data_IF_794520146803
#
_entry.id   IF_794520146803
#
_cell.length_a   1.000
_cell.length_b   1.000
_cell.length_c   1.000
_cell.angle_alpha   90.00
_cell.angle_beta   90.00
_cell.angle_gamma   90.00
#
_symmetry.space_group_name_H-M   'P 1'
#
loop_
_entity.id
_entity.type
_entity.pdbx_description
1 polymer ?
#
# COMPACT_ATOMS: atom_id res chain seq x y z
N UNK A 1 -42.34 -51.58 42.74
CA UNK A 1 -40.91 -51.35 42.63
C UNK A 1 -40.71 -50.07 41.20
N UNK A 2 -40.01 -49.46 41.57
CA UNK A 2 -39.73 -47.95 41.10
C UNK A 2 -38.42 -48.35 40.93
N UNK A 3 -38.16 -47.90 39.67
CA UNK A 3 -36.63 -48.01 39.03
C UNK A 3 -36.06 -46.63 39.32
N UNK A 4 -34.98 -45.90 39.80
CA UNK A 4 -34.67 -45.22 39.65
C UNK A 4 -33.72 -45.03 38.78
N UNK A 5 -33.53 -44.29 37.61
CA UNK A 5 -32.84 -44.02 36.39
C UNK A 5 -31.72 -43.11 36.83
N UNK A 6 -30.32 -43.74 37.18
CA UNK A 6 -28.90 -43.07 37.53
C UNK A 6 -28.73 -42.20 36.44
N UNK A 7 -28.72 -40.85 35.95
CA UNK A 7 -28.28 -40.37 34.66
C UNK A 7 -26.74 -39.98 34.58
N UNK A 8 -25.93 -40.46 34.18
CA UNK A 8 -24.14 -40.11 34.25
C UNK A 8 -24.20 -38.78 33.84
N UNK A 9 -24.15 -37.31 34.86
CA UNK A 9 -23.78 -36.26 34.18
C UNK A 9 -22.42 -36.50 33.45
N UNK A 10 -22.49 -36.53 32.41
CA UNK A 10 -20.57 -36.50 31.21
C UNK A 10 -19.67 -34.87 31.79
N UNK A 11 -18.81 -35.13 32.17
CA UNK A 11 -17.86 -33.45 32.49
C UNK A 11 -17.79 -32.90 31.58
N UNK A 12 -18.45 -32.01 30.75
CA UNK A 12 -18.17 -31.01 29.63
C UNK A 12 -16.93 -30.20 30.56
N UNK A 13 -15.67 -30.74 30.46
CA UNK A 13 -14.94 -29.32 30.53
C UNK A 13 -13.71 -30.27 30.32
N UNK A 14 -13.40 -30.75 28.40
CA UNK A 14 -11.91 -31.10 27.93
C UNK A 14 -11.71 -29.19 27.96
N UNK A 15 -10.47 -29.10 28.62
CA UNK A 15 -9.76 -27.92 27.95
C UNK A 15 -9.17 -28.21 27.23
N UNK A 16 -9.82 -27.89 26.17
CA UNK A 16 -8.52 -28.12 24.59
C UNK A 16 -7.30 -27.05 25.75
N UNK A 17 -6.51 -28.14 25.04
CA UNK A 17 -4.81 -28.00 25.42
C UNK A 17 -4.51 -27.07 24.24
N UNK A 18 -4.31 -25.68 24.44
CA UNK A 18 -3.89 -24.50 23.65
C UNK A 18 -1.79 -24.90 23.82
N UNK A 19 -1.31 -26.00 23.17
CA UNK A 19 -0.13 -26.04 23.12
C UNK A 19 -0.08 -24.98 21.99
N UNK A 20 0.17 -23.35 22.57
CA UNK A 20 0.62 -22.39 21.72
C UNK A 20 2.04 -21.90 22.62
N UNK A 21 3.18 -21.81 22.12
CA UNK A 21 3.83 -21.24 23.16
C UNK A 21 3.58 -19.84 23.07
N UNK A 22 3.35 -19.62 24.57
CA UNK A 22 2.65 -18.23 25.04
C UNK A 22 3.21 -17.03 23.89
N UNK A 23 2.49 -16.02 23.93
CA UNK A 23 2.98 -14.70 23.10
C UNK A 23 4.42 -14.50 23.40
N UNK A 24 4.42 -14.38 24.54
CA UNK A 24 5.78 -14.06 25.59
C UNK A 24 7.19 -15.23 24.93
N UNK A 25 6.93 -16.35 24.60
CA UNK A 25 8.14 -17.49 23.93
C UNK A 25 8.26 -16.46 22.79
N UNK A 26 7.33 -16.41 21.72
CA UNK A 26 7.38 -15.92 20.00
C UNK A 26 8.19 -14.67 20.46
N UNK A 27 7.74 -13.59 21.24
CA UNK A 27 8.53 -11.99 21.23
C UNK A 27 10.17 -12.63 21.92
N UNK A 28 10.24 -13.60 22.87
CA UNK A 28 11.70 -13.42 23.18
C UNK A 28 12.05 -14.45 22.53
N UNK A 29 12.00 -14.93 21.60
CA UNK A 29 12.73 -15.60 20.55
C UNK A 29 12.75 -14.99 19.25
N UNK A 30 12.08 -13.95 18.97
CA UNK A 30 11.86 -13.16 16.93
C UNK A 30 11.63 -12.17 17.33
N UNK A 31 11.48 -11.32 18.55
CA UNK A 31 11.55 -9.65 19.30
C UNK A 31 13.08 -9.42 18.79
N UNK A 32 14.20 -10.01 19.31
CA UNK A 32 15.58 -9.58 18.87
C UNK A 32 15.60 -8.74 17.37
N UNK A 33 15.12 -9.84 16.14
CA UNK A 33 14.80 -9.72 14.82
C UNK A 33 14.02 -8.46 14.60
N UNK A 34 13.12 -7.72 15.32
CA UNK A 34 12.49 -6.42 15.34
C UNK A 34 12.85 -5.88 15.25
N UNK A 35 13.26 -4.12 14.27
CA UNK A 35 13.78 -3.24 14.59
C UNK A 35 12.54 -2.03 14.35
N UNK A 36 13.16 -1.01 15.30
CA UNK A 36 12.70 0.42 15.08
C UNK A 36 13.41 1.28 14.05
N UNK A 37 12.71 1.69 12.98
CA UNK A 37 13.28 2.74 11.98
C UNK A 37 12.41 3.69 12.14
N UNK A 38 13.75 4.62 12.43
CA UNK A 38 13.15 5.81 12.38
C UNK A 38 13.87 6.93 10.82
N UNK A 39 13.29 7.68 10.21
CA UNK A 39 13.57 8.26 8.93
C UNK A 39 13.38 9.75 8.87
N UNK A 40 14.55 10.70 8.84
CA UNK A 40 14.57 12.44 9.15
C UNK A 40 14.16 12.56 7.13
N UNK A 41 13.08 13.92 7.53
CA UNK A 41 13.11 14.41 6.58
C UNK A 41 13.08 15.21 6.56
N UNK A 42 13.65 16.55 5.25
CA UNK A 42 13.76 17.85 5.19
C UNK A 42 12.68 18.39 6.11
N UNK A 43 13.51 19.43 6.71
CA UNK A 43 12.70 20.52 7.60
C UNK A 43 12.66 21.07 6.18
N UNK A 44 11.34 21.39 6.53
CA UNK A 44 10.79 22.76 5.56
C UNK A 44 10.90 23.85 6.55
N UNK A 45 12.15 24.48 6.62
CA UNK A 45 11.88 25.93 7.65
C UNK A 45 10.59 26.87 7.42
N UNK A 46 10.11 26.61 9.33
CA UNK A 46 9.17 27.08 9.20
C UNK A 46 9.38 28.36 9.24
N UNK A 47 8.94 29.49 8.25
CA UNK A 47 8.89 31.06 8.35
C UNK A 47 8.65 31.37 9.71
N UNK A 48 9.11 31.76 10.85
CA UNK A 48 9.59 32.09 12.05
C UNK A 48 8.22 33.52 11.46
N UNK A 49 7.06 33.33 11.81
CA UNK A 49 6.08 34.61 11.87
C UNK A 49 6.57 35.07 13.37
N UNK A 50 7.18 36.12 13.71
CA UNK A 50 6.96 37.06 15.01
C UNK A 50 5.96 37.27 15.81
N UNK A 51 4.89 36.50 16.01
CA UNK A 51 3.98 36.96 16.74
C UNK A 51 4.13 36.96 18.77
N UNK A 52 4.87 37.79 18.79
CA UNK A 52 5.16 38.07 20.44
C UNK A 52 3.74 38.00 20.72
N UNK A 53 2.99 37.61 21.13
CA UNK A 53 2.05 36.83 22.21
C UNK A 53 1.51 35.46 22.17
N UNK A 54 1.90 34.84 23.20
CA UNK A 54 1.23 33.59 24.04
C UNK A 54 1.84 33.14 24.16
N UNK A 55 2.21 33.03 25.66
CA UNK A 55 3.23 31.72 26.77
C UNK A 55 3.58 30.37 26.41
N UNK A 56 4.75 29.96 26.09
CA UNK A 56 5.33 29.43 26.62
C UNK A 56 4.53 27.83 26.53
N UNK A 57 4.70 27.37 25.58
CA UNK A 57 4.61 25.97 25.37
C UNK A 57 6.23 25.50 25.01
N UNK A 58 7.03 24.77 25.10
CA UNK A 58 8.01 24.25 24.78
C UNK A 58 8.34 24.29 23.30
N UNK A 59 9.86 24.54 22.56
CA UNK A 59 9.83 24.44 21.31
C UNK A 59 9.61 22.73 21.39
N UNK A 60 8.74 22.58 20.41
CA UNK A 60 8.39 21.61 19.51
C UNK A 60 9.33 21.03 18.61
N UNK A 61 10.57 20.76 18.88
CA UNK A 61 11.45 20.21 17.83
C UNK A 61 10.50 19.66 16.72
N UNK A 62 9.74 19.78 16.17
CA UNK A 62 9.40 19.79 14.76
C UNK A 62 10.26 18.79 13.91
N UNK A 63 11.10 17.53 14.45
CA UNK A 63 11.94 17.01 13.74
C UNK A 63 9.92 15.90 13.19
N UNK A 64 9.87 16.06 12.00
CA UNK A 64 8.83 15.58 11.43
C UNK A 64 9.52 13.89 10.72
N UNK A 65 10.15 13.20 11.86
CA UNK A 65 10.25 11.70 11.69
C UNK A 65 9.23 10.89 11.83
N UNK A 66 9.11 9.87 10.45
CA UNK A 66 8.59 9.23 10.47
C UNK A 66 8.90 7.96 11.30
N UNK A 67 8.37 7.39 11.47
CA UNK A 67 8.52 6.03 13.12
C UNK A 67 7.51 5.21 12.24
N UNK A 68 8.45 4.03 12.20
CA UNK A 68 7.89 2.93 11.78
C UNK A 68 8.71 1.72 12.24
N UNK A 69 8.22 0.59 11.91
CA UNK A 69 9.26 -0.76 11.95
C UNK A 69 9.42 -1.56 11.39
N UNK A 70 10.76 -2.62 11.25
CA UNK A 70 11.02 -3.64 10.57
C UNK A 70 11.31 -4.37 11.35
N UNK A 71 11.98 -5.35 10.06
CA UNK A 71 12.57 -6.86 10.93
C UNK A 71 13.61 -7.41 9.58
N UNK A 72 14.66 -8.37 10.47
CA UNK A 72 16.01 -8.69 9.72
C UNK A 72 15.31 -9.93 9.21
N UNK A 73 16.09 -9.80 7.99
CA UNK A 73 15.42 -11.65 7.16
C UNK A 73 17.03 -12.18 6.86
N UNK A 74 17.93 -11.51 6.70
CA UNK A 74 19.44 -11.97 7.15
C UNK A 74 20.52 -11.53 8.12
N UNK A 75 21.36 -12.41 8.59
CA UNK A 75 22.17 -12.59 9.55
C UNK A 75 22.95 -10.88 9.52
N UNK A 76 23.12 -10.85 7.60
CA UNK A 76 24.22 -9.72 7.42
C UNK A 76 23.46 -8.29 7.09
N UNK A 77 22.20 -8.16 7.79
CA UNK A 77 21.65 -7.19 7.85
C UNK A 77 20.74 -6.55 6.86
N UNK A 78 20.03 -7.11 6.30
CA UNK A 78 19.11 -7.39 5.15
C UNK A 78 17.36 -6.90 6.03
N UNK A 79 16.92 -5.74 5.77
CA UNK A 79 15.33 -5.45 6.62
C UNK A 79 14.69 -5.44 5.85
N UNK A 80 13.33 -5.89 5.93
CA UNK A 80 12.28 -5.39 5.57
C UNK A 80 11.46 -4.89 6.22
N UNK A 81 10.58 -3.68 5.43
CA UNK A 81 9.73 -2.72 5.92
C UNK A 81 8.55 -2.21 4.88
N UNK A 82 7.59 -1.72 5.31
CA UNK A 82 6.89 -0.67 4.43
C UNK A 82 7.61 0.56 3.61
N UNK A 83 7.21 0.49 2.40
CA UNK A 83 7.53 1.65 1.59
C UNK A 83 7.14 3.28 1.88
N UNK A 84 6.26 3.03 2.35
CA UNK A 84 5.41 4.76 3.20
C UNK A 84 6.26 4.70 4.30
N UNK A 85 6.68 4.09 5.06
CA UNK A 85 7.67 4.19 6.46
C UNK A 85 8.85 4.71 6.02
N UNK A 86 9.82 4.30 4.80
CA UNK A 86 11.24 5.02 4.23
C UNK A 86 10.78 5.98 2.88
N UNK A 87 9.71 6.32 2.63
CA UNK A 87 9.61 7.03 1.52
C UNK A 87 9.77 8.52 1.75
N UNK A 88 10.26 9.60 0.65
CA UNK A 88 10.97 10.60 1.18
C UNK A 88 11.84 11.06 2.55
N UNK A 89 12.50 9.81 2.91
CA UNK A 89 13.27 10.24 3.47
C UNK A 89 15.06 9.97 3.16
N UNK A 90 15.80 10.95 3.95
CA UNK A 90 16.81 12.00 3.80
C UNK A 90 17.56 10.92 4.35
N UNK A 91 17.48 10.63 5.61
CA UNK A 91 18.53 9.40 6.40
C UNK A 91 17.86 8.84 7.26
N UNK A 92 18.05 7.32 6.93
CA UNK A 92 17.28 6.64 7.58
C UNK A 92 17.98 5.71 8.54
N UNK A 93 17.58 5.80 10.06
CA UNK A 93 18.02 5.06 10.74
C UNK A 93 17.57 3.95 11.67
N UNK A 94 18.16 2.71 11.78
CA UNK A 94 17.49 1.55 12.15
C UNK A 94 18.55 1.55 13.32
N UNK A 95 17.38 1.20 14.67
CA UNK A 95 17.53 0.75 16.02
C UNK A 95 17.14 -0.02 16.21
N UNK A 96 18.08 -1.84 16.77
CA UNK A 96 18.08 -2.83 17.08
C UNK A 96 17.44 -2.47 18.62
N UNK A 97 16.99 -3.68 19.26
CA UNK A 97 15.97 -3.97 20.76
C UNK A 97 17.19 -3.85 21.79
N UNK A 98 18.65 -4.49 21.32
CA UNK A 98 19.81 -4.12 22.16
C UNK A 98 20.23 -2.46 22.25
N UNK A 99 19.57 -1.78 21.62
CA UNK A 99 20.03 -0.55 21.37
C UNK A 99 20.83 -0.09 20.65
N UNK A 100 21.43 -0.96 19.71
CA UNK A 100 22.57 -0.46 18.67
C UNK A 100 22.05 0.30 17.48
N UNK A 101 22.43 1.30 17.02
CA UNK A 101 21.60 2.15 15.93
C UNK A 101 22.58 2.10 14.85
N UNK A 102 21.75 1.76 13.85
CA UNK A 102 22.81 1.26 12.46
C UNK A 102 22.19 2.96 11.50
N UNK A 103 23.07 3.32 10.45
CA UNK A 103 22.67 4.09 9.06
C UNK A 103 22.18 3.13 8.77
N UNK A 104 20.85 3.00 7.69
CA UNK A 104 20.85 1.94 6.98
C UNK A 104 20.76 2.69 5.82
N UNK A 105 21.08 1.96 4.25
CA UNK A 105 21.02 2.39 3.13
C UNK A 105 19.26 1.38 2.31
N UNK A 106 18.52 2.60 1.68
CA UNK A 106 17.77 2.20 1.30
C UNK A 106 18.30 1.36 -0.19
N UNK A 107 17.97 -0.10 -0.44
CA UNK A 107 18.28 -0.83 -1.95
C UNK A 107 17.55 -0.52 -2.40
N UNK A 108 15.91 -0.87 -2.25
CA UNK A 108 14.85 -0.19 -3.05
C UNK A 108 13.87 -0.02 -2.47
N UNK A 109 12.68 0.16 -3.21
CA UNK A 109 11.04 0.12 -2.47
C UNK A 109 10.24 -0.11 -3.72
N UNK A 110 9.23 -0.42 -3.59
CA UNK A 110 7.71 -0.97 -3.89
C UNK A 110 6.75 -0.39 -3.78
N UNK A 111 6.52 1.19 -4.09
CA UNK A 111 5.53 1.70 -3.33
C UNK A 111 4.17 1.58 -3.76
N UNK A 112 3.69 0.26 -5.06
CA UNK A 112 2.39 -0.18 -5.18
C UNK A 112 2.16 -1.27 -4.02
N UNK A 113 3.24 -2.12 -3.60
CA UNK A 113 3.28 -3.13 -2.83
C UNK A 113 3.54 -2.44 -1.23
N UNK A 114 3.99 -1.56 -1.46
CA UNK A 114 3.91 -0.95 -0.18
C UNK A 114 5.50 -1.65 0.57
N UNK A 115 6.33 -2.05 0.18
CA UNK A 115 7.50 -3.09 0.98
C UNK A 115 8.61 -2.29 0.20
N UNK A 116 9.34 -2.19 0.99
CA UNK A 116 10.79 -1.65 1.03
C UNK A 116 11.84 -2.75 1.68
N UNK A 117 12.92 -2.51 0.83
CA UNK A 117 14.43 -3.27 1.32
C UNK A 117 15.36 -2.09 2.32
N UNK A 118 15.85 -2.35 3.47
CA UNK A 118 17.25 -1.64 3.32
C UNK A 118 18.22 -2.72 4.38
N UNK A 119 19.18 -2.06 4.02
CA UNK A 119 20.79 -2.59 4.06
C UNK A 119 21.62 -2.21 5.39
N UNK A 120 22.07 -2.75 6.49
CA UNK A 120 22.58 -1.60 7.24
C UNK A 120 24.18 -2.96 7.63
N UNK A 121 24.87 -2.20 8.02
CA UNK A 121 26.23 -2.73 7.90
C UNK A 121 26.36 -3.70 9.42
N UNK A 122 25.84 -4.92 9.73
CA UNK A 122 26.12 -5.15 10.79
C UNK A 122 26.22 -7.10 10.00
N UNK A 123 26.76 -7.97 11.08
CA UNK A 123 26.51 -9.04 10.71
C UNK A 123 26.41 -10.13 11.94
N UNK A 124 25.79 -11.27 11.96
CA UNK A 124 25.45 -11.99 13.05
C UNK A 124 24.45 -11.55 13.64
N UNK A 125 23.44 -11.00 12.97
CA UNK A 125 22.34 -10.25 13.59
C UNK A 125 21.13 -11.49 13.96
N UNK A 126 20.10 -11.36 14.60
CA UNK A 126 18.98 -12.25 14.76
C UNK A 126 18.04 -12.32 13.64
N UNK A 127 17.16 -13.16 12.94
CA UNK A 127 16.72 -13.57 12.05
C UNK A 127 15.28 -13.94 12.40
N UNK A 128 14.80 -13.38 11.63
CA UNK A 128 12.78 -13.93 11.61
C UNK A 128 12.75 -15.26 10.91
N UNK A 129 12.16 -16.28 11.02
CA UNK A 129 11.30 -17.58 10.45
C UNK A 129 10.47 -16.89 9.01
N UNK A 130 10.67 -17.15 8.31
CA UNK A 130 9.33 -17.01 7.13
C UNK A 130 8.87 -18.29 6.65
N UNK A 131 7.46 -17.98 7.12
CA UNK A 131 6.21 -18.46 7.09
C UNK A 131 5.81 -18.73 5.69
N UNK A 132 4.57 -19.21 5.28
CA UNK A 132 3.75 -19.41 3.98
C UNK A 132 2.44 -19.57 4.42
N UNK A 133 2.29 -18.13 3.91
CA UNK A 133 0.96 -17.58 4.26
C UNK A 133 -0.39 -17.87 3.46
N UNK A 134 0.02 -19.39 2.36
CA UNK A 134 -1.17 -20.60 1.96
C UNK A 134 -1.34 -21.36 3.31
N UNK A 135 -0.25 -21.49 4.05
CA UNK A 135 -0.69 -22.31 5.46
C UNK A 135 -1.10 -21.88 6.64
N UNK A 136 -2.11 -20.74 6.57
CA UNK A 136 -3.14 -20.07 7.46
C UNK A 136 -4.30 -20.03 6.69
N UNK A 137 -5.54 -20.18 7.46
CA UNK A 137 -7.06 -20.52 7.27
C UNK A 137 -7.46 -19.08 8.56
N UNK A 138 -8.40 -18.05 7.85
CA UNK A 138 -9.38 -17.37 8.86
C UNK A 138 -9.64 -17.91 10.06
N UNK A 139 -9.66 -17.46 11.36
CA UNK A 139 -9.72 -18.23 12.60
C UNK A 139 -8.42 -18.68 13.15
N UNK A 140 -6.77 -18.77 12.41
CA UNK A 140 -6.32 -18.70 13.10
C UNK A 140 -4.86 -17.65 13.68
N UNK A 141 -4.63 -18.07 15.07
CA UNK A 141 -4.10 -17.29 16.13
C UNK A 141 -2.91 -16.41 15.15
N UNK A 142 -2.91 -15.12 15.42
CA UNK A 142 -1.52 -13.76 14.67
C UNK A 142 -1.18 -12.92 16.00
N UNK A 143 -0.11 -12.43 15.55
CA UNK A 143 0.78 -12.12 16.36
C UNK A 143 1.54 -10.37 15.57
N UNK A 144 1.26 -9.06 15.98
CA UNK A 144 2.10 -8.28 15.21
C UNK A 144 3.30 -7.84 16.25
N UNK A 145 4.45 -7.54 16.16
CA UNK A 145 5.77 -6.95 16.88
C UNK A 145 5.99 -6.16 15.84
N UNK A 146 5.97 -4.84 17.00
CA UNK A 146 6.27 -3.55 16.38
C UNK A 146 7.08 -2.74 17.32
N UNK A 147 7.91 -1.58 17.15
CA UNK A 147 8.86 -1.02 17.85
C UNK A 147 8.58 0.59 17.53
N UNK A 148 7.44 0.72 18.54
CA UNK A 148 7.15 2.04 18.51
C UNK A 148 7.36 2.91 18.95
N UNK A 149 7.50 4.22 18.36
CA UNK A 149 8.64 5.22 19.19
C UNK A 149 9.92 4.78 19.79
N UNK A 150 10.41 3.87 19.30
CA UNK A 150 12.17 3.65 19.97
C UNK A 150 11.69 2.78 21.69
N UNK A 151 10.76 2.89 22.11
CA UNK A 151 10.58 2.16 23.11
C UNK A 151 11.08 0.85 23.84
N UNK A 152 11.31 0.07 22.59
CA UNK A 152 10.89 -1.55 22.47
C UNK A 152 10.09 -2.12 21.70
N UNK A 153 10.10 -3.55 21.74
CA UNK A 153 9.14 -4.03 21.57
C UNK A 153 7.62 -4.11 21.85
N UNK A 154 6.62 -3.84 21.09
CA UNK A 154 5.10 -4.11 21.59
C UNK A 154 4.31 -5.03 21.00
N UNK A 155 3.87 -5.98 21.49
CA UNK A 155 3.06 -7.13 20.86
C UNK A 155 1.74 -7.01 21.03
N UNK A 156 0.51 -7.17 19.77
CA UNK A 156 -0.59 -6.92 19.88
C UNK A 156 -0.84 -8.43 19.01
N UNK A 157 -1.89 -9.03 19.24
CA UNK A 157 -2.53 -9.90 19.05
C UNK A 157 -3.96 -10.37 18.34
N UNK A 158 -4.41 -11.10 17.75
CA UNK A 158 -5.41 -11.64 17.28
C UNK A 158 -5.79 -12.84 16.13
N UNK A 159 -7.03 -12.65 15.41
CA UNK A 159 -7.09 -13.98 14.60
C UNK A 159 -6.65 -13.91 12.80
N UNK A 160 -6.21 -14.26 11.77
CA UNK A 160 -6.28 -14.09 10.79
C UNK A 160 -7.94 -13.90 10.45
N UNK A 161 -8.51 -12.60 9.46
CA UNK A 161 -10.09 -12.67 9.61
C UNK A 161 -10.73 -12.86 8.47
N UNK A 162 -9.76 -12.69 7.15
CA UNK A 162 -9.76 -13.41 6.07
C UNK A 162 -8.42 -12.93 5.21
N UNK A 163 -8.51 -13.88 3.86
CA UNK A 163 -7.14 -14.01 3.20
C UNK A 163 -7.98 -13.47 1.52
N UNK A 164 -6.84 -12.78 0.50
CA UNK A 164 -6.73 -12.51 -0.35
C UNK A 164 -8.09 -10.93 -1.01
N UNK A 165 -7.59 -10.21 0.59
CA UNK A 165 -8.18 -8.80 0.43
C UNK A 165 -7.52 -7.54 -0.17
N UNK A 166 -8.65 -6.90 -1.12
CA UNK A 166 -8.57 -6.32 -2.07
C UNK A 166 -8.79 -4.95 -1.55
N UNK A 167 -7.73 -3.56 -1.66
CA UNK A 167 -8.08 -2.61 -0.79
C UNK A 167 -8.32 -1.33 -2.22
N UNK A 168 -9.05 -0.10 -2.08
CA UNK A 168 -8.69 1.11 -2.58
C UNK A 168 -7.57 1.08 -3.16
N UNK A 169 -6.97 1.31 -4.40
CA UNK A 169 -5.41 2.00 -4.09
C UNK A 169 -4.15 0.71 -4.39
N UNK A 170 -4.77 -0.30 -4.05
CA UNK A 170 -3.85 -1.15 -4.24
C UNK A 170 -4.33 -2.69 -4.60
N UNK A 171 -5.06 -2.77 -5.77
CA UNK A 171 -5.93 -3.29 -6.43
C UNK A 171 -4.95 -4.90 -7.08
N UNK A 172 -3.62 -4.36 -6.87
CA UNK A 172 -2.39 -5.49 -7.07
C UNK A 172 -1.80 -6.36 -6.24
N UNK A 173 -2.72 -6.31 -5.09
CA UNK A 173 -2.25 -6.63 -3.86
C UNK A 173 -3.26 -7.65 -2.98
N UNK A 174 -3.04 -8.74 -2.84
CA UNK A 174 -3.93 -9.44 -2.00
C UNK A 174 -3.40 -9.48 -0.57
N UNK A 175 -4.24 -9.09 -0.07
CA UNK A 175 -3.92 -8.78 1.64
C UNK A 175 -4.63 -9.52 2.14
N UNK A 176 -3.95 -10.28 4.02
CA UNK A 176 -4.21 -10.85 5.27
C UNK A 176 -4.91 -9.92 5.56
N UNK A 177 -5.92 -10.20 6.09
CA UNK A 177 -6.98 -9.32 6.85
C UNK A 177 -6.89 -9.62 8.46
N UNK A 178 -6.89 -9.26 9.55
CA UNK A 178 -6.86 -9.47 10.84
C UNK A 178 -7.39 -8.69 11.80
N UNK A 179 -8.07 -8.93 12.74
CA UNK A 179 -8.57 -7.99 14.02
C UNK A 179 -7.02 -7.32 14.54
N UNK A 180 -6.03 -7.88 14.63
CA UNK A 180 -4.83 -7.31 15.34
C UNK A 180 -4.84 -5.91 15.41
N UNK A 181 -4.77 -5.35 16.85
CA UNK A 181 -4.58 -3.55 16.50
C UNK A 181 -3.32 -3.55 16.13
N UNK A 182 -3.17 -2.58 15.16
CA UNK A 182 -2.30 -1.73 14.61
C UNK A 182 -2.56 -0.04 15.02
N UNK A 183 -1.25 0.16 15.22
CA UNK A 183 -1.44 1.56 15.49
C UNK A 183 0.26 2.20 15.03
N UNK A 184 0.08 3.69 15.13
CA UNK A 184 1.83 4.13 14.33
C UNK A 184 2.78 3.55 15.40
N UNK A 185 3.48 3.23 14.17
CA UNK A 185 5.11 2.48 14.84
C UNK A 185 4.69 1.03 14.72
N UNK A 186 3.60 0.20 14.29
CA UNK A 186 3.67 -1.20 13.82
C UNK A 186 3.80 -1.23 12.51
N UNK A 187 3.61 -0.50 11.83
CA UNK A 187 3.64 -0.48 10.38
C UNK A 187 5.23 -0.99 9.61
N UNK A 188 5.00 -1.72 9.35
CA UNK A 188 6.12 -2.35 8.48
C UNK A 188 6.99 -3.49 9.37
N UNK A 189 6.31 -3.68 10.42
CA UNK A 189 6.72 -4.92 11.50
C UNK A 189 6.22 -6.14 11.18
N UNK A 190 6.64 -7.66 11.39
CA UNK A 190 6.31 -8.43 11.03
C UNK A 190 4.92 -8.94 11.47
N UNK A 191 3.91 -9.67 11.11
CA UNK A 191 2.89 -10.78 11.37
C UNK A 191 3.02 -11.63 10.94
N UNK A 192 3.66 -12.16 12.62
CA UNK A 192 3.64 -14.26 12.96
C UNK A 192 2.40 -14.74 12.79
N UNK A 193 2.63 -16.02 12.60
CA UNK A 193 1.72 -17.28 13.01
C UNK A 193 1.99 -17.64 15.17
N UNK A 194 1.41 -18.61 14.70
CA UNK A 194 1.71 -19.06 16.48
C UNK A 194 3.07 -19.79 16.27
N UNK A 195 3.35 -20.83 15.36
CA UNK A 195 4.65 -21.11 15.04
C UNK A 195 6.05 -20.31 15.29
N UNK A 196 5.49 -18.93 15.35
CA UNK A 196 6.86 -17.92 15.20
C UNK A 196 7.40 -18.28 14.38
N UNK A 197 6.77 -17.66 12.41
CA UNK A 197 6.83 -17.59 11.56
C UNK A 197 6.06 -16.50 11.00
N UNK A 198 7.14 -15.94 10.07
CA UNK A 198 6.49 -14.22 9.67
C UNK A 198 5.41 -14.76 8.30
N UNK A 199 4.51 -14.31 8.63
CA UNK A 199 3.03 -14.99 7.57
C UNK A 199 2.99 -13.44 6.73
N UNK A 200 3.28 -12.15 7.22
CA UNK A 200 3.14 -10.96 6.81
C UNK A 200 3.70 -9.90 6.87
N UNK A 201 3.34 -8.55 6.35
CA UNK A 201 4.08 -7.24 6.93
C UNK A 201 2.81 -6.69 7.50
N UNK A 202 2.86 -6.03 8.56
CA UNK A 202 1.69 -5.33 9.00
C UNK A 202 1.62 -3.76 8.07
N UNK A 203 0.58 -3.51 7.51
CA UNK A 203 0.81 -2.10 6.67
C UNK A 203 -0.27 -1.02 6.73
N UNK A 204 -1.52 -1.45 6.98
CA UNK A 204 -2.69 -0.53 7.27
C UNK A 204 -3.97 -1.16 7.74
N UNK A 205 -4.51 0.22 8.38
CA UNK A 205 -6.10 -0.13 9.12
C UNK A 205 -6.75 0.72 8.04
N UNK A 206 -7.99 0.36 7.92
CA UNK A 206 -9.23 0.67 7.66
C UNK A 206 -9.86 1.35 8.41
N UNK A 207 -9.65 2.69 8.52
CA UNK A 207 -10.42 3.73 9.58
C UNK A 207 -11.38 4.88 8.89
N UNK A 208 -12.17 5.36 9.52
CA UNK A 208 -12.80 6.36 9.16
C UNK A 208 -12.41 7.49 10.03
N UNK A 209 -11.52 7.65 11.46
CA UNK A 209 -11.30 8.46 12.32
C UNK A 209 -9.84 8.30 12.51
N UNK A 210 -9.37 7.48 11.52
CA UNK A 210 -7.91 7.66 11.93
C UNK A 210 -7.03 6.88 12.93
N UNK A 211 -7.69 6.19 13.36
CA UNK A 211 -7.51 5.55 14.58
C UNK A 211 -8.36 3.52 14.30
N UNK A 212 -7.36 2.88 14.69
CA UNK A 212 -7.87 1.45 14.86
C UNK A 212 -9.26 1.24 14.88
N UNK A 213 -10.36 0.35 14.41
CA UNK A 213 -11.42 -0.21 14.18
C UNK A 213 -11.66 -1.23 13.86
N UNK A 214 -11.07 -2.39 14.31
CA UNK A 214 -10.86 -3.95 14.03
C UNK A 214 -10.68 -4.05 12.74
N UNK A 215 -10.46 -3.81 11.76
CA UNK A 215 -9.85 -3.88 10.51
C UNK A 215 -8.43 -3.75 10.29
N UNK A 216 -7.10 -4.21 10.24
CA UNK A 216 -6.04 -4.45 9.57
C UNK A 216 -5.52 -5.62 8.55
N UNK A 217 -4.59 -4.84 8.19
CA UNK A 217 -4.19 -5.69 6.59
C UNK A 217 -2.79 -5.60 6.88
N UNK A 218 -2.31 -6.78 6.65
CA UNK A 218 -0.80 -7.44 6.37
C UNK A 218 -0.48 -7.31 4.76
N UNK A 219 0.68 -7.43 4.46
CA UNK A 219 1.08 -7.86 2.83
C UNK A 219 1.43 -9.09 3.28
N UNK A 220 1.40 -10.21 2.59
CA UNK A 220 1.73 -11.52 2.47
C UNK A 220 3.52 -11.39 2.29
N UNK A 221 3.69 -12.53 3.27
CA UNK A 221 4.93 -12.51 3.31
C UNK A 221 5.93 -13.09 1.89
N UNK A 222 5.11 -13.85 1.28
CA UNK A 222 6.01 -14.41 0.02
C UNK A 222 6.13 -13.77 -1.14
N UNK A 223 4.82 -12.39 -0.89
CA UNK A 223 4.56 -11.61 -2.09
C UNK A 223 6.06 -10.41 -1.61
N UNK A 224 6.07 -10.44 -0.55
CA UNK A 224 7.36 -9.49 -0.05
C UNK A 224 8.46 -10.54 -0.43
N UNK A 225 8.75 -11.37 -0.38
CA UNK A 225 9.95 -12.09 -0.39
C UNK A 225 10.32 -11.82 -1.94
N UNK A 226 9.65 -12.31 -2.95
CA UNK A 226 9.65 -12.09 -4.29
C UNK A 226 9.80 -10.61 -4.87
N UNK A 227 9.21 -9.83 -4.10
CA UNK A 227 9.58 -8.07 -4.10
C UNK A 227 11.15 -7.75 -3.66
N UNK A 228 11.51 -8.81 -2.39
CA UNK A 228 12.73 -8.41 -1.97
C UNK A 228 13.76 -9.07 -2.78
N UNK A 229 13.54 -10.17 -3.49
CA UNK A 229 14.48 -10.91 -4.71
C UNK A 229 14.35 -9.82 -5.61
N UNK A 230 13.60 -9.48 -5.82
CA UNK A 230 13.90 -8.40 -7.56
C UNK A 230 14.88 -7.43 -7.20
N UNK A 231 14.37 -6.25 -5.64
CA UNK A 231 14.80 -5.10 -5.31
C UNK A 231 16.64 -5.79 -5.09
N UNK A 232 16.77 -6.86 -4.59
CA UNK A 232 18.51 -6.64 -4.06
C UNK A 232 19.06 -6.90 -5.19
N UNK A 233 18.29 -7.62 -6.77
CA UNK A 233 18.66 -8.38 -7.80
C UNK A 233 18.90 -7.08 -8.58
N UNK A 234 17.94 -6.22 -9.03
CA UNK A 234 18.29 -5.33 -10.23
C UNK A 234 17.25 -3.65 -9.24
N UNK A 235 17.37 -3.15 -7.87
CA UNK A 235 16.85 -2.26 -7.38
C UNK A 235 15.26 -1.45 -7.69
N UNK A 236 14.89 -2.69 -8.51
CA UNK A 236 13.37 -2.19 -8.83
C UNK A 236 12.66 -3.68 -9.26
N UNK A 237 11.15 -2.79 -9.06
CA UNK A 237 10.33 -4.51 -9.32
C UNK A 237 9.64 -4.28 -10.24
N UNK A 238 9.54 -5.23 -11.31
CA UNK A 238 8.70 -4.89 -13.03
C UNK A 238 7.70 -6.22 -12.40
N UNK A 239 6.36 -5.95 -12.59
CA UNK A 239 5.35 -6.28 -12.62
C UNK A 239 4.89 -7.25 -13.92
N UNK A 240 4.17 -7.60 -14.55
CA UNK A 240 3.54 -8.29 -15.78
C UNK A 240 2.48 -7.21 -15.79
N UNK A 241 2.24 -7.22 -16.80
CA UNK A 241 1.14 -6.40 -17.63
C UNK A 241 0.55 -7.27 -18.93
N UNK A 242 -0.51 -7.23 -19.66
CA UNK A 242 -1.04 -7.47 -20.18
C UNK A 242 -1.61 -6.62 -22.02
N UNK A 243 -2.10 -5.17 -20.79
CA UNK A 243 -2.79 -3.83 -21.99
C UNK A 243 -4.07 -4.30 -21.96
N UNK A 244 -5.07 -4.25 -20.78
CA UNK A 244 -6.36 -4.54 -20.58
C UNK A 244 -6.95 -3.98 -19.50
N UNK A 245 -8.13 -3.30 -19.78
CA UNK A 245 -9.07 -3.07 -18.49
C UNK A 245 -10.04 -3.72 -18.05
N UNK A 246 -10.07 -4.03 -16.86
CA UNK A 246 -11.32 -5.14 -16.81
C UNK A 246 -12.66 -4.48 -15.64
N UNK A 247 -13.29 -4.89 -15.31
CA UNK A 247 -14.94 -4.76 -14.72
C UNK A 247 -15.15 -5.76 -14.16
N UNK A 248 -15.80 -5.50 -12.41
CA UNK A 248 -16.47 -6.54 -11.83
C UNK A 248 -17.55 -7.14 -12.30
N UNK A 249 -17.57 -8.44 -12.33
CA UNK A 249 -18.77 -9.09 -12.74
C UNK A 249 -19.92 -9.54 -11.45
N UNK A 250 -21.37 -8.41 -11.60
CA UNK A 250 -22.33 -8.54 -10.90
C UNK A 250 -23.53 -9.58 -11.31
N UNK A 251 -24.47 -9.56 -10.48
CA UNK A 251 -25.41 -11.29 -11.40
C UNK A 251 -26.03 -10.63 -12.41
N UNK A 252 -26.36 -9.01 -12.88
CA UNK A 252 -26.87 -8.68 -14.25
C UNK A 252 -26.10 -9.11 -15.25
N UNK A 253 -24.57 -8.51 -14.93
CA UNK A 253 -23.83 -8.96 -16.23
C UNK A 253 -23.72 -10.79 -16.84
N UNK A 254 -23.48 -11.57 -15.03
CA UNK A 254 -23.40 -12.79 -15.29
C UNK A 254 -24.96 -13.31 -15.90
N UNK A 255 -26.06 -12.64 -15.51
CA UNK A 255 -27.12 -13.39 -16.57
C UNK A 255 -26.98 -12.90 -18.30
N UNK A 256 -26.90 -11.83 -18.47
CA UNK A 256 -26.79 -11.55 -19.64
C UNK A 256 -25.81 -12.13 -20.70
N UNK A 257 -24.23 -12.67 -19.83
CA UNK A 257 -23.44 -13.23 -20.53
C UNK A 257 -23.54 -14.40 -20.30
N UNK A 258 -24.55 -15.35 -19.53
CA UNK A 258 -24.89 -16.67 -19.40
C UNK A 258 -23.91 -17.46 -18.49
N UNK A 259 -23.30 -16.59 -17.72
CA UNK A 259 -22.00 -16.86 -16.74
C UNK A 259 -22.75 -18.05 -15.71
N UNK A 260 -22.16 -19.18 -15.59
CA UNK A 260 -22.94 -20.14 -14.31
C UNK A 260 -22.47 -19.15 -12.73
N UNK A 261 -22.18 -18.70 -12.59
CA UNK A 261 -21.99 -17.33 -11.65
C UNK A 261 -21.69 -16.22 -12.05
N UNK A 262 -22.10 -15.45 -10.95
CA UNK A 262 -21.42 -13.73 -10.93
C UNK A 262 -19.67 -13.68 -10.33
N UNK A 263 -18.75 -14.26 -11.05
CA UNK A 263 -17.33 -14.36 -11.35
C UNK A 263 -16.13 -13.89 -12.23
N UNK A 264 -15.87 -13.93 -12.00
CA UNK A 264 -14.27 -13.32 -13.04
C UNK A 264 -14.18 -11.93 -13.31
N UNK A 265 -13.19 -11.26 -14.99
CA UNK A 265 -12.86 -9.92 -14.50
C UNK A 265 -13.49 -9.64 -16.09
N UNK A 266 -14.46 -8.98 -16.14
CA UNK A 266 -14.88 -8.53 -17.52
C UNK A 266 -14.14 -7.48 -18.36
N UNK A 267 -13.53 -8.12 -19.86
CA UNK A 267 -12.26 -6.92 -20.37
C UNK A 267 -13.44 -6.29 -21.01
N UNK A 268 -13.27 -5.07 -20.65
CA UNK A 268 -14.03 -3.78 -20.90
C UNK A 268 -12.79 -3.10 -22.35
N UNK A 269 -11.83 -2.94 -22.16
CA UNK A 269 -10.59 -2.17 -23.16
C UNK A 269 -10.02 -3.12 -23.61
N UNK A 270 -9.28 -3.37 -24.62
CA UNK A 270 -7.83 -3.86 -24.78
C UNK A 270 -6.98 -3.40 -25.49
N UNK A 271 -6.05 -2.72 -25.25
CA UNK A 271 -4.95 -2.16 -25.57
C UNK A 271 -4.71 -2.20 -27.25
N UNK A 272 -4.57 -1.50 -27.90
CA UNK A 272 -4.57 -2.13 -29.68
C UNK A 272 -2.88 -2.08 -29.79
N UNK A 273 -2.29 -3.13 -30.12
CA UNK A 273 -1.08 -3.45 -30.71
C UNK A 273 -0.73 -4.37 -28.97
N UNK A 274 -0.99 -4.23 -28.26
CA UNK A 274 -1.07 -4.42 -26.66
C UNK A 274 -0.94 -6.40 -26.66
N UNK A 275 -0.31 -6.69 -25.58
CA UNK A 275 0.03 -8.25 -25.24
C UNK A 275 -1.76 -8.96 -25.37
N UNK A 276 -2.45 -8.05 -24.86
CA UNK A 276 -3.63 -9.04 -24.81
C UNK A 276 -4.02 -9.24 -26.15
N UNK A 277 -3.84 -7.84 -27.29
CA UNK A 277 -4.59 -7.72 -28.55
C UNK A 277 -3.80 -8.98 -29.10
N UNK A 278 -2.60 -9.34 -28.99
CA UNK A 278 -1.91 -10.23 -29.85
C UNK A 278 -2.22 -11.50 -29.77
N UNK A 279 -2.34 -11.70 -28.20
CA UNK A 279 -2.61 -13.18 -27.55
C UNK A 279 -4.27 -13.54 -27.90
N UNK A 280 -5.18 -12.78 -28.75
CA UNK A 280 -6.24 -12.67 -28.86
C UNK A 280 -7.46 -12.68 -28.12
N UNK A 281 -7.37 -12.23 -27.05
CA UNK A 281 -8.16 -11.32 -25.89
C UNK A 281 -9.21 -10.07 -26.53
N UNK A 282 -10.18 -9.99 -26.39
CA UNK A 282 -11.50 -9.59 -26.81
C UNK A 282 -11.84 -8.86 -25.83
N UNK A 283 -12.31 -7.35 -26.00
CA UNK A 283 -13.71 -6.58 -25.03
C UNK A 283 -14.85 -7.61 -25.22
N UNK A 284 -15.46 -7.34 -24.13
CA UNK A 284 -16.54 -8.63 -24.16
C UNK A 284 -16.23 -9.73 -23.29
N UNK A 285 -14.69 -10.18 -23.69
CA UNK A 285 -14.27 -11.21 -22.76
C UNK A 285 -14.35 -11.69 -21.20
N UNK A 286 -15.17 -12.31 -20.58
CA UNK A 286 -14.94 -12.60 -19.12
C UNK A 286 -13.42 -13.80 -18.61
N UNK A 287 -12.48 -13.34 -17.82
CA UNK A 287 -11.37 -13.99 -17.53
C UNK A 287 -11.91 -14.98 -15.98
N UNK A 288 -12.07 -16.17 -16.64
CA UNK A 288 -12.57 -16.93 -15.57
C UNK A 288 -11.19 -17.34 -14.70
N UNK A 289 -10.12 -17.69 -15.18
CA UNK A 289 -8.66 -17.84 -14.21
C UNK A 289 -7.50 -17.34 -15.20
N UNK A 290 -5.98 -17.38 -14.35
CA UNK A 290 -5.13 -17.22 -14.67
C UNK A 290 -3.95 -18.41 -14.28
N UNK A 291 -3.30 -18.68 -15.23
CA UNK A 291 -2.42 -20.05 -14.83
C UNK A 291 -2.99 -20.91 -13.87
N UNK A 292 -4.59 -21.25 -14.16
CA UNK A 292 -4.88 -22.26 -13.43
C UNK A 292 -5.52 -21.71 -12.20
N UNK A 293 -5.10 -20.23 -11.72
CA UNK A 293 -5.81 -19.96 -10.15
C UNK A 293 -7.13 -19.11 -10.62
N UNK A 294 -8.30 -19.39 -10.06
CA UNK A 294 -9.30 -18.89 -10.15
C UNK A 294 -10.00 -17.55 -9.65
N UNK A 295 -10.49 -16.78 -11.33
CA UNK A 295 -10.97 -15.06 -10.79
C UNK A 295 -12.23 -15.23 -10.52
N UNK A 296 -12.20 -14.68 -9.42
CA UNK A 296 -13.93 -14.59 -8.39
C UNK A 296 -13.93 -13.35 -8.48
N UNK A 297 -13.12 -12.21 -8.40
CA UNK A 297 -13.16 -10.38 -8.85
C UNK A 297 -12.21 -10.45 -9.89
N UNK A 298 -12.86 -9.40 -10.05
CA UNK A 298 -11.84 -8.04 -11.41
C UNK A 298 -10.55 -8.31 -10.95
N UNK A 299 -10.01 -7.89 -10.16
CA UNK A 299 -8.86 -7.53 -9.68
C UNK A 299 -8.12 -8.65 -9.13
N UNK A 300 -8.69 -9.63 -9.03
CA UNK A 300 -7.67 -11.15 -8.89
C UNK A 300 -6.90 -11.19 -10.28
N UNK A 301 -7.77 -11.03 -11.37
CA UNK A 301 -7.13 -11.03 -12.42
C UNK A 301 -5.73 -10.37 -12.95
N UNK A 302 -6.12 -8.60 -12.63
CA UNK A 302 -5.31 -8.14 -12.18
C UNK A 302 -3.73 -8.40 -11.73
N UNK A 303 -3.92 -8.83 -10.37
CA UNK A 303 -2.93 -9.31 -9.43
C UNK A 303 -2.27 -10.57 -9.72
N UNK A 304 -2.92 -11.54 -10.19
CA UNK A 304 -2.37 -12.51 -10.94
C UNK A 304 -1.39 -12.45 -12.63
N UNK A 305 -2.15 -11.36 -12.83
CA UNK A 305 -1.32 -11.10 -14.00
C UNK A 305 0.27 -10.32 -13.78
N UNK A 306 -0.25 -9.18 -12.65
CA UNK A 306 1.12 -8.73 -12.01
C UNK A 306 2.27 -9.50 -11.84
N UNK A 307 1.54 -10.84 -11.28
CA UNK A 307 2.63 -11.70 -10.65
C UNK A 307 3.34 -12.56 -11.78
N UNK A 308 3.42 -12.66 -12.80
CA UNK A 308 3.25 -13.47 -13.67
C UNK A 308 5.12 -12.29 -14.46
N UNK A 309 5.89 -13.08 -14.64
CA UNK A 309 7.13 -13.08 -14.97
C UNK A 309 7.38 -12.20 -16.62
N UNK A 310 7.64 -10.92 -16.99
CA UNK A 310 7.82 -10.46 -18.04
C UNK A 310 8.40 -11.45 -18.95
N UNK A 311 7.77 -11.57 -20.25
CA UNK A 311 8.92 -12.11 -21.52
C UNK A 311 7.83 -13.48 -21.55
N UNK A 312 7.22 -14.18 -20.44
CA UNK A 312 6.78 -15.73 -20.08
C UNK A 312 5.37 -15.50 -20.66
N UNK A 313 4.45 -16.66 -21.51
CA UNK A 313 3.47 -17.06 -21.24
C UNK A 313 2.26 -17.44 -20.41
N UNK A 314 0.90 -16.25 -19.85
CA UNK A 314 0.14 -16.61 -19.21
C UNK A 314 -1.18 -17.09 -19.89
N UNK A 315 -1.35 -18.05 -19.08
CA UNK A 315 -2.54 -18.90 -19.94
C UNK A 315 -3.21 -18.34 -19.16
N UNK A 316 -4.79 -18.00 -19.82
CA UNK A 316 -6.20 -17.35 -19.51
C UNK A 316 -7.43 -18.36 -19.89
N UNK A 317 -8.10 -18.49 -18.72
CA UNK A 317 -9.36 -19.27 -19.31
C UNK A 317 -10.39 -18.00 -19.35
N UNK A 318 -10.86 -17.77 -20.25
CA UNK A 318 -11.87 -16.77 -20.84
C UNK A 318 -13.56 -17.62 -21.27
N UNK A 319 -14.36 -16.40 -20.69
CA UNK A 319 -15.79 -17.13 -21.50
C UNK A 319 -15.79 -16.17 -22.51
N UNK A 320 -16.58 -16.67 -23.60
CA UNK A 320 -16.85 -15.63 -24.58
C UNK A 320 -17.68 -17.09 -25.45
N UNK A 321 -18.16 -16.13 -26.03
CA UNK A 321 -19.85 -17.10 -26.63
C UNK A 321 -20.44 -18.17 -25.98
N UNK A 322 -20.53 -18.01 -24.82
CA UNK A 322 -21.01 -18.96 -23.92
C UNK A 322 -20.60 -20.29 -23.87
N UNK A 323 -18.71 -19.92 -24.17
CA UNK A 323 -18.15 -21.64 -23.75
C UNK A 323 -16.93 -20.98 -23.78
N UNK A 324 -16.18 -21.52 -22.97
CA UNK A 324 -14.44 -21.34 -22.52
C UNK A 324 -13.56 -21.68 -23.32
N UNK A 325 -12.83 -20.30 -23.43
CA UNK A 325 -11.66 -20.64 -24.18
C UNK A 325 -10.46 -20.56 -24.04
N UNK A 326 -9.08 -20.92 -23.77
CA UNK A 326 -7.90 -21.01 -23.80
C UNK A 326 -7.51 -19.64 -24.63
N UNK A 327 -6.88 -18.88 -24.24
CA UNK A 327 -6.08 -17.50 -24.41
C UNK A 327 -4.72 -17.54 -23.61
N UNK A 328 -3.48 -17.70 -24.78
CA UNK A 328 -2.40 -17.50 -24.18
C UNK A 328 -1.83 -16.22 -24.73
N UNK A 329 -1.51 -15.18 -23.48
CA UNK A 329 -0.82 -13.82 -23.81
C UNK A 329 0.65 -13.57 -23.32
N UNK A 330 1.11 -13.32 -23.95
CA UNK A 330 2.94 -12.72 -23.59
C UNK A 330 2.98 -11.92 -22.80
N UNK A 331 3.38 -12.42 -21.46
CA UNK A 331 3.31 -11.13 -20.75
C UNK A 331 4.14 -9.88 -20.86
N UNK A 332 3.87 -8.41 -20.83
CA UNK A 332 4.91 -7.22 -20.95
C UNK A 332 5.33 -6.95 -19.29
N UNK A 333 6.16 -6.13 -19.53
CA UNK A 333 6.87 -5.96 -18.19
C UNK A 333 6.28 -4.41 -18.10
N UNK A 334 5.69 -4.23 -16.80
CA UNK A 334 6.11 -2.95 -16.71
C UNK A 334 6.59 -2.81 -14.90
N UNK A 335 7.62 -1.48 -15.45
CA UNK A 335 9.05 -1.00 -14.03
C UNK A 335 7.89 0.16 -13.31
N UNK A 336 8.16 -0.17 -12.28
CA UNK A 336 7.65 0.53 -11.31
C UNK A 336 8.54 1.64 -11.18
N UNK A 337 8.39 2.66 -11.82
CA UNK A 337 8.70 4.00 -11.61
C UNK A 337 9.54 4.23 -9.98
N UNK A 338 11.20 3.99 -10.45
CA UNK A 338 12.15 4.47 -9.41
C UNK A 338 11.50 5.56 -8.74
N UNK A 339 11.14 5.58 -7.42
CA UNK A 339 11.35 6.52 -6.60
C UNK A 339 12.74 6.82 -6.18
N UNK A 340 13.79 7.04 -7.21
CA UNK A 340 14.61 7.26 -7.10
C UNK A 340 15.16 8.57 -5.83
N UNK A 341 15.65 8.73 -5.06
CA UNK A 341 16.12 9.76 -4.15
C UNK A 341 16.80 10.40 -4.79
N UNK A 342 16.95 10.82 -6.09
CA UNK A 342 17.61 11.88 -6.83
C UNK A 342 16.82 12.98 -7.06
N UNK A 343 16.42 13.68 -5.33
CA UNK A 343 16.49 14.97 -5.38
C UNK A 343 17.36 15.65 -6.42
N UNK A 344 16.93 15.69 -7.52
CA UNK A 344 16.95 16.48 -8.77
C UNK A 344 15.66 17.33 -8.33
N UNK A 345 15.96 18.65 -7.22
CA UNK A 345 14.77 19.45 -6.61
C UNK A 345 14.36 20.07 -8.41
N UNK A 346 12.80 19.42 -8.60
CA UNK A 346 12.01 19.98 -9.54
C UNK A 346 11.54 20.78 -8.43
N UNK A 347 11.39 22.00 -8.57
CA UNK A 347 11.32 22.99 -7.50
C UNK A 347 9.93 22.68 -7.57
N UNK A 348 9.13 22.41 -5.94
CA UNK A 348 8.45 22.08 -5.61
C UNK A 348 7.78 24.15 -5.20
N UNK A 349 7.10 24.46 -6.12
CA UNK A 349 6.83 26.21 -5.77
C UNK A 349 5.46 25.66 -4.46
N UNK A 350 5.63 26.46 -3.42
CA UNK A 350 5.09 26.38 -2.45
C UNK A 350 3.65 27.63 -3.14
N UNK A 351 2.75 26.68 -3.38
CA UNK A 351 1.71 27.75 -3.53
C UNK A 351 1.27 28.80 -2.51
N UNK A 352 0.74 29.66 -2.37
CA UNK A 352 -0.02 30.59 -1.45
C UNK A 352 -1.19 29.60 -1.36
N UNK A 353 -1.84 29.39 -1.77
CA UNK A 353 -3.15 28.26 -1.53
C UNK A 353 -2.96 27.05 -0.20
N UNK A 354 -1.57 26.92 0.06
CA UNK A 354 -1.41 26.15 1.05
C UNK A 354 -1.22 24.59 0.44
N UNK A 355 -0.78 23.93 -0.69
CA UNK A 355 -0.54 23.00 -1.60
C UNK A 355 0.80 23.15 -2.18
N UNK A 356 1.98 21.72 -2.08
CA UNK A 356 3.02 22.05 -3.14
C UNK A 356 2.55 20.99 -4.25
N UNK A 357 3.23 21.72 -5.35
CA UNK A 357 3.15 20.92 -6.81
C UNK A 357 4.18 21.00 -7.25
N UNK A 358 4.45 19.63 -8.49
CA UNK A 358 5.37 19.66 -9.51
C UNK A 358 4.96 19.23 -10.67
N UNK A 359 5.55 19.48 -11.96
CA UNK A 359 5.05 18.76 -13.23
C UNK A 359 4.83 18.00 -13.10
N UNK A 360 4.04 16.93 -14.03
CA UNK A 360 4.27 15.53 -14.14
C UNK A 360 5.33 14.74 -14.94
N UNK A 361 6.22 14.13 -14.79
CA UNK A 361 6.82 13.11 -15.57
C UNK A 361 6.76 13.00 -16.88
N UNK A 362 7.21 12.53 -18.13
CA UNK A 362 6.53 12.51 -19.24
C UNK A 362 5.85 10.73 -19.14
N UNK A 363 6.72 9.69 -18.36
CA UNK A 363 5.82 8.65 -18.34
C UNK A 363 4.29 8.98 -16.88
N UNK A 364 4.82 9.72 -16.55
CA UNK A 364 3.29 10.15 -15.12
C UNK A 364 2.12 10.77 -16.25
N UNK A 365 2.41 11.48 -17.42
CA UNK A 365 1.55 12.03 -17.99
C UNK A 365 0.72 10.85 -19.12
N UNK A 366 1.50 9.91 -19.59
CA UNK A 366 1.30 8.74 -20.58
C UNK A 366 0.44 7.56 -19.68
N UNK A 367 0.83 7.65 -18.66
CA UNK A 367 0.16 6.67 -17.83
C UNK A 367 -1.57 7.14 -17.16
N UNK A 368 -1.59 8.71 -17.13
CA UNK A 368 -2.59 9.48 -16.76
C UNK A 368 -3.81 9.81 -17.76
N UNK A 369 -2.94 9.33 -18.97
CA UNK A 369 -3.82 10.18 -20.37
C UNK A 369 -4.02 11.33 -20.37
N UNK A 370 -2.95 11.62 -19.99
CA UNK A 370 -3.12 13.73 -19.30
C UNK A 370 -2.18 14.53 -21.06
N UNK A 371 -2.39 15.28 -21.23
CA UNK A 371 -1.23 15.82 -22.31
C UNK A 371 -0.58 16.95 -21.21
N UNK A 372 -0.75 17.28 -19.82
CA UNK A 372 0.30 18.08 -18.97
C UNK A 372 -0.27 18.25 -17.51
N UNK A 373 0.12 19.01 -16.56
CA UNK A 373 -0.57 19.07 -15.25
C UNK A 373 0.49 18.99 -14.10
N UNK A 374 0.08 19.29 -13.10
CA UNK A 374 0.73 19.53 -12.19
C UNK A 374 0.20 18.49 -10.74
N UNK A 375 1.16 17.46 -10.36
CA UNK A 375 0.99 16.98 -8.79
C UNK A 375 0.96 17.39 -8.09
N UNK A 376 -0.48 17.11 -7.29
CA UNK A 376 -0.54 17.78 -5.55
C UNK A 376 0.35 16.51 -4.90
N UNK A 377 1.93 17.34 -4.32
CA UNK A 377 2.62 16.39 -3.79
C UNK A 377 2.05 16.38 -1.95
N UNK A 378 2.25 17.81 -1.55
CA UNK A 378 1.61 18.18 -0.32
C UNK A 378 0.60 18.78 -0.38
N UNK A 379 -0.50 18.82 0.65
CA UNK A 379 -1.64 20.19 1.43
C UNK A 379 -1.18 20.41 2.94
N UNK A 380 -1.98 21.75 2.83
CA UNK A 380 -2.15 21.93 4.42
C UNK A 380 -3.37 22.15 4.97
N UNK A 381 -4.20 22.07 6.56
CA UNK A 381 -5.34 22.33 6.68
C UNK A 381 -5.98 22.38 5.53
N UNK A 382 -6.16 23.81 5.52
CA UNK A 382 -6.30 24.99 4.94
C UNK A 382 -7.20 23.92 3.53
N UNK A 383 -5.99 23.85 2.45
CA UNK A 383 -5.82 23.53 1.76
C UNK A 383 -7.15 21.99 1.46
N UNK A 384 -6.34 21.30 1.95
CA UNK A 384 -7.36 19.85 2.52
C UNK A 384 -8.78 20.05 2.87
N UNK A 385 -9.38 21.35 3.65
CA UNK A 385 -10.34 21.37 3.90
C UNK A 385 -11.50 21.90 2.35
N UNK A 386 -10.44 22.53 2.02
CA UNK A 386 -11.26 23.19 0.21
C UNK A 386 -11.53 21.89 -0.44
N UNK A 387 -10.95 20.43 0.32
CA UNK A 387 -10.87 18.96 -0.99
C UNK A 387 -9.69 18.71 -1.89
N UNK A 388 -9.06 19.52 -1.39
CA UNK A 388 -7.46 19.14 -2.15
C UNK A 388 -6.83 18.04 -1.85
N UNK A 389 -6.14 16.92 -2.27
CA UNK A 389 -5.51 15.84 -1.75
C UNK A 389 -4.05 15.58 -2.16
N UNK A 390 -3.23 15.51 -1.57
CA UNK A 390 -2.20 14.70 -2.03
C UNK A 390 -2.27 13.52 -2.83
N UNK A 391 -1.69 13.39 -4.12
CA UNK A 391 -1.81 12.50 -5.40
C UNK A 391 -3.25 12.88 -6.17
N UNK A 392 -3.70 13.90 -6.06
CA UNK A 392 -4.52 14.56 -6.75
C UNK A 392 -3.28 15.77 -8.43
N UNK A 393 -4.31 15.51 -9.64
CA UNK A 393 -3.31 16.18 -10.45
C UNK A 393 -4.67 16.88 -11.10
N UNK A 394 -3.54 18.26 -11.21
CA UNK A 394 -4.27 19.75 -11.38
C UNK A 394 -4.14 19.22 -12.82
N UNK A 395 -4.92 19.66 -13.59
CA UNK A 395 -5.63 19.77 -15.35
C UNK A 395 -5.39 21.21 -15.43
N UNK A 396 -6.42 21.74 -14.62
CA UNK A 396 -6.90 23.19 -14.89
C UNK A 396 -7.14 24.11 -13.79
N UNK A 397 -6.98 25.34 -14.02
CA UNK A 397 -8.25 26.39 -12.88
C UNK A 397 -8.78 27.36 -14.02
N UNK A 398 -9.79 27.07 -13.65
CA UNK A 398 -11.20 27.81 -14.12
C UNK A 398 -11.28 28.01 -15.53
N UNK A 399 -11.07 26.32 -16.11
CA UNK A 399 -11.25 25.77 -17.45
C UNK A 399 -9.87 26.30 -18.32
N UNK A 400 -8.83 26.93 -17.51
CA UNK A 400 -7.79 27.16 -18.40
C UNK A 400 -6.75 26.12 -18.06
N UNK A 401 -6.01 24.95 -18.77
CA UNK A 401 -5.02 23.93 -18.59
C UNK A 401 -3.89 24.37 -18.22
N UNK A 402 -3.22 23.88 -16.95
CA UNK A 402 -2.40 24.11 -16.07
C UNK A 402 -0.70 23.00 -16.44
N UNK A 403 0.00 23.39 -16.71
CA UNK A 403 0.91 22.75 -17.12
C UNK A 403 2.26 22.82 -16.24
N UNK A 404 2.03 23.97 -15.43
CA UNK A 404 3.05 24.45 -14.93
C UNK A 404 3.26 25.55 -13.39
N UNK A 405 3.71 25.35 -12.35
CA UNK A 405 3.73 26.06 -11.06
C UNK A 405 3.65 27.59 -11.51
N UNK A 406 4.10 28.46 -12.59
CA UNK A 406 4.16 29.60 -12.57
C UNK A 406 3.28 29.79 -13.30
N UNK A 407 2.40 29.28 -14.26
CA UNK A 407 0.77 29.54 -14.82
C UNK A 407 -0.21 29.29 -13.78
N UNK A 408 0.35 28.66 -12.55
CA UNK A 408 -0.83 27.85 -12.19
C UNK A 408 -0.86 29.30 -11.10
N UNK A 409 0.29 29.98 -10.75
CA UNK A 409 0.46 30.92 -9.76
C UNK A 409 -0.26 32.29 -10.39
N UNK A 410 0.17 32.37 -11.95
CA UNK A 410 -0.31 33.51 -12.51
C UNK A 410 -2.04 33.62 -12.52
N UNK A 411 -2.48 32.13 -12.97
CA UNK A 411 -3.85 31.74 -12.87
C UNK A 411 -4.78 32.19 -11.57
N UNK A 412 -3.88 32.14 -10.63
CA UNK A 412 -4.43 32.43 -9.59
C UNK A 412 -4.40 34.04 -8.87
N UNK A 413 -3.54 34.69 -9.30
CA UNK A 413 -3.78 36.44 -9.23
C UNK A 413 -4.12 37.02 -10.24
N UNK A 414 -4.94 36.22 -11.19
CA UNK A 414 -6.16 36.66 -12.03
C UNK A 414 -7.36 36.40 -11.28
N UNK A 415 -7.54 35.63 -10.23
CA UNK A 415 -8.75 34.83 -9.91
C UNK A 415 -9.44 35.83 -8.92
N UNK A 416 -10.58 36.27 -9.00
CA UNK A 416 -11.26 37.45 -7.74
C UNK A 416 -12.14 36.16 -7.42
N UNK A 417 -11.31 35.88 -5.55
CA UNK A 417 -12.31 35.33 -4.92
C UNK A 417 -12.10 33.69 -4.75
N UNK A 418 -13.42 33.00 -5.20
CA UNK A 418 -12.82 31.51 -5.78
C UNK A 418 -12.65 31.10 -7.06
N UNK A 419 -11.93 29.95 -6.99
CA UNK A 419 -11.55 29.50 -8.40
C UNK A 419 -11.87 28.07 -8.28
N UNK A 420 -12.23 27.10 -9.60
CA UNK A 420 -12.34 25.82 -9.84
C UNK A 420 -11.22 25.45 -10.16
N UNK A 421 -10.60 24.11 -9.76
CA UNK A 421 -9.50 23.43 -9.98
C UNK A 421 -10.15 22.37 -10.39
N UNK A 422 -9.84 22.40 -11.77
CA UNK A 422 -10.36 20.82 -12.06
C UNK A 422 -9.29 19.84 -11.72
N UNK A 423 -9.22 18.77 -11.33
CA UNK A 423 -8.49 17.90 -11.15
C UNK A 423 -8.33 16.10 -11.39
N UNK A 424 -7.72 15.65 -11.27
CA UNK A 424 -7.56 14.14 -11.81
C UNK A 424 -7.81 13.48 -10.41
N UNK A 425 -8.30 12.42 -10.12
CA UNK A 425 -7.97 12.16 -8.87
C UNK A 425 -8.52 10.47 -8.92
N UNK A 426 -7.61 9.44 -8.92
CA UNK A 426 -8.14 8.16 -9.16
C UNK A 426 -8.64 7.66 -10.38
N UNK A 427 -7.84 8.01 -11.02
CA UNK A 427 -9.23 8.31 -12.50
C UNK A 427 -10.16 9.14 -12.97
N UNK A 428 -10.65 9.54 -11.92
CA UNK A 428 -11.89 10.49 -12.49
C UNK A 428 -11.73 11.94 -12.56
N UNK A 429 -12.21 12.66 -12.86
CA UNK A 429 -12.21 14.24 -13.41
C UNK A 429 -12.97 14.80 -12.69
N UNK A 430 -12.23 15.70 -11.79
CA UNK A 430 -13.77 16.48 -10.68
C UNK A 430 -13.08 17.78 -10.71
N UNK A 431 -14.28 18.58 -9.82
CA UNK A 431 -13.83 20.60 -9.65
C UNK A 431 -13.57 20.64 -8.30
N UNK A 432 -12.57 20.95 -8.03
CA UNK A 432 -12.21 21.31 -6.45
C UNK A 432 -12.84 22.83 -6.46
N UNK A 433 -13.69 22.98 -5.45
CA UNK A 433 -13.64 24.91 -4.83
C UNK A 433 -12.27 25.52 -4.06
N UNK A 434 -11.68 26.39 -4.50
CA UNK A 434 -10.45 26.99 -3.91
C UNK A 434 -10.45 28.20 -3.49
N UNK A 435 -10.15 28.78 -2.29
CA UNK A 435 -9.70 30.31 -2.33
C UNK A 435 -8.70 31.04 -3.14
N UNK A 436 -8.84 31.76 -4.05
CA UNK A 436 -7.90 32.23 -4.78
C UNK A 436 -7.07 33.10 -4.01
N UNK A 437 -7.78 34.09 -2.57
CA UNK A 437 -6.93 34.61 -1.99
C UNK A 437 -7.07 34.57 -0.47
N UNK A 438 -6.36 34.44 0.14
CA UNK A 438 -6.49 34.39 1.75
C UNK A 438 -6.74 35.19 2.39
N UNK A 439 -8.27 35.02 3.21
CA UNK A 439 -8.87 35.56 3.84
C UNK A 439 -10.13 36.27 3.44
N UNK A 440 -10.44 36.28 2.14
CA UNK A 440 -11.51 36.57 1.25
C UNK A 440 -12.37 36.33 2.40
N UNK A 441 -13.98 37.17 2.46
CA UNK A 441 -14.84 37.42 3.62
C UNK A 441 -16.13 35.86 2.61
N UNK A 442 -15.82 35.59 1.48
CA UNK A 442 -16.77 34.89 0.33
C UNK A 442 -16.33 33.23 0.77
N UNK A 443 -15.31 33.36 1.66
CA UNK A 443 -14.29 31.94 1.71
C UNK A 443 -14.54 31.23 3.31
#
# INVERSE_FOLDING_TARGET
MALLGLAAAVPLHAAMPWPVPGLAALVKAFGPAVVHIGVERPSVPARRFSDRWLLRAPPAEADESSLGSGFLVSADGLILTNAHVVAHGTQIRVKLPDRREFRARLIGLDALADVALLKIDATGLPTVRIGDPADVEPGDGVAAIGSPYGFGNSVTAGIVSAKGRLLPGAESMQFLQTDVPINPGNSGGPLFNLRGEVIGINSRIYSRSGGYQGLSFAIPIDAAMRIKDQLLATGTVTRGRIGVSVQEVGQALADTFRLPRPAGALVTDVEPRGAAARGGLKTGDVILSVQGREVVQAADALGFIAEQVPGQRARLMVWRDRAEHVVEVKVEGYDTPRLQGDAAAAASVPSRLGFAVRPLAPAERQFLRVEGGLLVQRVNVAASRAGVQPGDVILALNGQPIDSAEALAQALEGADGTAALLVQRAGARIFVPICAQAGSPKC
#
